data_IF_399325944711
#
_entry.id   IF_399325944711
#
_cell.length_a   1.000
_cell.length_b   1.000
_cell.length_c   1.000
_cell.angle_alpha   90.00
_cell.angle_beta   90.00
_cell.angle_gamma   90.00
#
_symmetry.space_group_name_H-M   'P 1'
#
loop_
_entity.id
_entity.type
_entity.pdbx_description
1 polymer ?
#
# COMPACT_ATOMS: atom_id res chain seq x y z
N UNK A 1 -44.13 6.37 43.86
CA UNK A 1 -44.08 5.71 43.04
C UNK A 1 -43.04 6.58 42.58
N UNK A 2 -41.76 5.87 41.94
CA UNK A 2 -40.22 5.58 42.54
C UNK A 2 -39.48 7.03 41.96
N UNK A 3 -38.68 7.25 42.71
CA UNK A 3 -37.57 7.93 42.62
C UNK A 3 -36.57 6.48 41.67
N UNK A 4 -35.64 7.47 40.93
CA UNK A 4 -34.70 6.46 40.11
C UNK A 4 -33.38 7.33 40.26
N UNK A 5 -32.84 6.84 41.89
CA UNK A 5 -31.38 7.16 41.65
C UNK A 5 -30.76 6.01 41.46
N UNK A 6 -29.80 5.36 40.64
CA UNK A 6 -28.85 4.52 40.99
C UNK A 6 -27.89 5.16 39.59
N UNK A 7 -27.48 6.15 39.59
CA UNK A 7 -25.96 6.35 39.30
C UNK A 7 -25.01 5.63 40.50
N UNK A 8 -24.15 4.54 39.86
CA UNK A 8 -23.34 4.35 40.14
C UNK A 8 -23.27 2.48 40.12
N UNK A 9 -22.62 2.44 38.78
CA UNK A 9 -21.71 1.36 38.44
C UNK A 9 -20.54 1.52 37.95
N UNK A 10 -19.96 2.27 38.52
CA UNK A 10 -18.21 2.34 37.89
C UNK A 10 -17.31 1.49 37.42
N UNK A 11 -16.95 1.51 36.33
CA UNK A 11 -15.59 1.49 35.72
C UNK A 11 -15.16 0.27 35.94
N UNK A 12 -16.12 -0.83 34.95
CA UNK A 12 -14.72 -2.23 34.19
C UNK A 12 -15.85 -3.06 33.17
N UNK A 13 -15.82 -2.07 31.78
CA UNK A 13 -14.96 -3.17 30.85
C UNK A 13 -14.50 -2.48 30.04
N UNK A 14 -13.52 -0.97 29.79
CA UNK A 14 -12.81 -0.71 28.56
C UNK A 14 -11.44 -1.62 28.40
N UNK A 15 -12.18 -2.97 28.31
CA UNK A 15 -10.90 -3.67 28.26
C UNK A 15 -11.18 -4.80 26.92
N UNK A 16 -12.35 -4.46 25.68
CA UNK A 16 -12.12 -4.96 24.47
C UNK A 16 -11.45 -4.25 23.42
N UNK A 17 -9.99 -4.81 23.61
CA UNK A 17 -9.22 -4.47 21.96
C UNK A 17 -9.50 -5.01 21.09
N UNK A 18 -11.13 -4.16 20.47
CA UNK A 18 -11.74 -4.78 19.07
C UNK A 18 -10.12 -4.33 18.48
N UNK A 19 -9.21 -5.03 18.23
CA UNK A 19 -8.49 -4.93 17.48
C UNK A 19 -9.13 -5.77 16.03
N UNK A 20 -10.40 -4.26 15.00
CA UNK A 20 -10.67 -4.26 13.58
C UNK A 20 -9.38 -4.14 12.41
N UNK A 21 -8.53 -5.21 12.44
CA UNK A 21 -7.63 -5.28 11.18
C UNK A 21 -8.35 -4.78 10.32
N UNK A 22 -9.25 -3.57 10.10
CA UNK A 22 -10.20 -3.51 8.54
C UNK A 22 -9.41 -2.59 8.56
N UNK A 23 -8.92 -3.21 7.49
CA UNK A 23 -7.74 -2.28 6.45
C UNK A 23 -6.44 -2.49 6.08
N UNK A 24 -6.62 -2.88 4.65
CA UNK A 24 -5.18 -3.58 4.04
C UNK A 24 -4.02 -2.97 4.45
N UNK A 25 -3.09 -3.82 5.40
CA UNK A 25 -2.39 -2.87 6.45
C UNK A 25 -1.39 -2.22 5.15
N UNK A 26 -1.15 -0.94 5.75
CA UNK A 26 0.05 -0.32 4.94
C UNK A 26 1.39 -0.65 4.45
N UNK A 27 1.60 -2.07 5.04
CA UNK A 27 2.64 -2.36 4.83
C UNK A 27 2.88 -3.54 3.38
N UNK A 28 1.53 -3.78 2.75
CA UNK A 28 1.37 -4.15 1.60
C UNK A 28 1.55 -3.03 -0.10
N UNK A 29 1.18 -1.99 0.77
CA UNK A 29 1.62 -0.43 -0.70
C UNK A 29 3.45 -0.33 -0.17
N UNK A 30 3.67 -0.33 0.55
CA UNK A 30 5.01 -0.29 0.93
C UNK A 30 6.13 -1.44 0.32
N UNK A 31 5.16 -2.78 0.16
CA UNK A 31 6.10 -3.70 -0.49
C UNK A 31 6.18 -3.67 -1.88
N UNK A 32 4.63 -3.06 -2.23
CA UNK A 32 4.62 -2.65 -3.94
C UNK A 32 5.40 -1.56 -4.31
N UNK A 33 5.81 -0.41 -3.52
CA UNK A 33 6.69 0.58 -3.66
C UNK A 33 8.19 0.27 -3.46
N UNK A 34 8.22 -0.59 -3.14
CA UNK A 34 9.74 -0.95 -3.07
C UNK A 34 10.27 -2.09 -4.44
N UNK A 35 8.98 -2.69 -4.77
CA UNK A 35 9.27 -3.66 -6.42
C UNK A 35 8.95 -2.44 -6.88
N UNK A 36 8.54 -1.14 -7.09
CA UNK A 36 8.46 0.04 -8.22
C UNK A 36 10.00 0.98 -8.06
N UNK A 37 10.60 0.45 -6.81
CA UNK A 37 11.79 1.29 -5.90
C UNK A 37 13.04 0.25 -7.10
N UNK A 38 13.07 -1.10 -7.13
CA UNK A 38 13.95 -1.85 -8.07
C UNK A 38 13.59 -1.88 -9.41
N UNK A 39 12.87 -1.94 -9.85
CA UNK A 39 12.72 -1.46 -11.26
C UNK A 39 12.83 -0.25 -11.88
N UNK A 40 13.11 0.92 -10.88
CA UNK A 40 13.73 2.33 -11.09
C UNK A 40 15.10 1.98 -11.07
N UNK A 41 15.52 1.05 -10.19
CA UNK A 41 17.06 1.15 -9.83
C UNK A 41 17.84 0.42 -11.13
N UNK A 42 16.63 -1.20 -11.58
CA UNK A 42 17.39 -1.27 -12.82
C UNK A 42 17.24 -0.61 -14.23
N UNK A 43 16.19 0.11 -14.02
CA UNK A 43 16.29 0.99 -15.11
C UNK A 43 17.64 1.95 -14.88
N UNK A 44 17.85 2.77 -13.86
CA UNK A 44 19.42 2.87 -13.66
C UNK A 44 20.36 2.61 -13.91
N UNK A 45 20.45 0.98 -13.54
CA UNK A 45 21.91 0.29 -14.08
C UNK A 45 21.45 0.13 -15.30
N UNK A 46 20.40 0.38 -16.48
CA UNK A 46 20.89 0.33 -17.91
C UNK A 46 21.28 1.36 -18.53
N UNK A 47 21.53 2.80 -18.34
CA UNK A 47 22.52 3.96 -18.53
C UNK A 47 24.12 3.12 -18.18
N UNK A 48 24.24 2.21 -17.00
CA UNK A 48 25.56 1.92 -16.89
C UNK A 48 25.66 0.53 -17.82
N UNK A 49 24.90 -0.02 -18.46
CA UNK A 49 25.37 -1.21 -18.88
C UNK A 49 24.60 -1.43 -20.59
N UNK A 50 25.41 -1.21 -21.66
CA UNK A 50 25.06 -1.08 -23.07
C UNK A 50 24.00 -2.28 -23.52
N UNK A 51 22.66 -2.52 -23.76
CA UNK A 51 22.06 -3.27 -24.23
C UNK A 51 21.92 -3.35 -25.41
N UNK A 52 22.27 -2.19 -26.41
CA UNK A 52 22.21 -2.35 -27.91
C UNK A 52 20.83 -2.14 -28.26
N UNK A 53 20.74 -2.21 -29.49
CA UNK A 53 18.89 -2.03 -30.01
C UNK A 53 18.14 -2.28 -28.93
N UNK A 54 17.89 -3.66 -28.12
CA UNK A 54 16.95 -3.52 -27.28
C UNK A 54 16.78 -2.74 -26.01
N UNK A 55 17.82 -1.88 -26.04
CA UNK A 55 17.98 -0.61 -24.62
C UNK A 55 16.72 0.07 -24.88
N UNK A 56 15.97 0.07 -26.05
CA UNK A 56 14.92 1.23 -26.19
C UNK A 56 13.84 1.12 -26.16
N UNK A 57 13.50 -0.14 -26.17
CA UNK A 57 11.88 -1.03 -26.61
C UNK A 57 12.22 -1.35 -24.82
N UNK A 58 13.40 -1.89 -24.55
CA UNK A 58 13.27 -2.60 -23.04
C UNK A 58 12.97 -0.93 -22.09
N UNK A 59 13.44 0.04 -22.28
CA UNK A 59 12.91 1.32 -21.30
C UNK A 59 11.53 2.03 -21.84
N UNK A 60 10.88 1.60 -22.39
CA UNK A 60 9.98 1.51 -22.55
C UNK A 60 8.24 0.80 -22.35
N UNK A 61 8.80 -0.47 -22.36
CA UNK A 61 8.05 -1.62 -21.31
C UNK A 61 8.33 -1.52 -20.11
N UNK A 62 9.29 -1.29 -19.35
CA UNK A 62 9.36 -0.93 -18.16
C UNK A 62 8.95 0.49 -17.56
N UNK A 63 8.66 1.92 -18.81
CA UNK A 63 7.93 2.55 -18.19
C UNK A 63 6.84 2.65 -18.18
N UNK A 64 6.32 1.40 -19.09
CA UNK A 64 4.52 1.33 -18.96
C UNK A 64 4.18 0.46 -18.09
N UNK A 65 5.12 -0.52 -17.64
CA UNK A 65 4.52 -1.67 -16.56
C UNK A 65 4.59 -0.77 -15.11
N UNK A 66 5.68 0.57 -14.94
CA UNK A 66 5.67 1.45 -14.06
C UNK A 66 4.56 2.52 -13.48
N UNK A 67 4.14 2.85 -14.74
CA UNK A 67 2.46 3.66 -14.51
C UNK A 67 1.99 2.59 -14.47
N UNK A 68 1.19 1.62 -14.73
CA UNK A 68 0.99 0.54 -14.46
C UNK A 68 0.30 0.30 -12.95
N UNK A 69 1.36 -0.06 -12.89
CA UNK A 69 1.72 -0.10 -11.17
C UNK A 69 1.41 0.64 -10.60
N UNK A 70 1.79 1.94 -11.01
CA UNK A 70 1.43 2.90 -10.17
C UNK A 70 -0.22 3.70 -9.79
N UNK A 71 -0.61 3.37 -11.51
CA UNK A 71 -1.93 3.65 -11.69
C UNK A 71 -2.92 2.80 -11.00
N UNK A 72 -2.44 1.38 -11.09
CA UNK A 72 -2.85 0.66 -10.24
C UNK A 72 -3.52 0.50 -8.69
N UNK A 73 -2.24 0.35 -8.16
CA UNK A 73 -1.53 0.50 -6.78
C UNK A 73 -2.05 1.96 -6.31
N UNK A 74 -1.38 2.88 -6.58
CA UNK A 74 -1.38 3.84 -6.03
C UNK A 74 -2.50 5.26 -6.21
N UNK A 75 -2.86 5.17 -7.78
CA UNK A 75 -4.20 5.69 -7.59
C UNK A 75 -5.37 5.10 -7.50
N UNK A 76 -5.49 4.02 -6.80
CA UNK A 76 -6.46 3.67 -5.97
C UNK A 76 -7.40 2.41 -6.85
N UNK A 77 -7.36 2.12 -7.99
CA UNK A 77 -7.96 1.20 -9.21
C UNK A 77 -7.96 -0.45 -8.88
N UNK A 78 -6.59 -0.44 -8.22
CA UNK A 78 -6.61 -2.30 -7.93
C UNK A 78 -7.02 -2.56 -6.81
N UNK A 79 -6.97 -1.09 -5.54
CA UNK A 79 -8.15 -1.62 -3.87
C UNK A 79 -8.95 -0.27 -4.07
N UNK A 80 -9.88 -0.64 -4.96
CA UNK A 80 -11.21 -0.28 -4.16
C UNK A 80 -11.15 -1.73 -3.37
N UNK A 81 -11.32 -1.23 -1.63
CA UNK A 81 -11.81 -2.31 -1.15
C UNK A 81 -12.81 -1.63 -0.54
#
# INVERSE_FOLDING_TARGET
MTTDTTQTATTAEHAENHAENHGMSNAGYVRIAAILAAITALEVSTVYVDFGPLFLPALLIMMAVKFIMVVSYFMHLKFDN
#
